data_IF_735529140016
#
_entry.id   IF_735529140016
#
_cell.length_a   1.000
_cell.length_b   1.000
_cell.length_c   1.000
_cell.angle_alpha   90.00
_cell.angle_beta   90.00
_cell.angle_gamma   90.00
#
_symmetry.space_group_name_H-M   'P 1'
#
loop_
_entity.id
_entity.type
_entity.pdbx_description
1 polymer ?
#
# COMPACT_ATOMS: atom_id res chain seq x y z
N UNK A 1 -13.65 5.00 -0.72
CA UNK A 1 -13.36 3.96 -0.11
C UNK A 1 -14.46 3.88 0.70
N UNK A 2 -14.94 2.27 1.08
CA UNK A 2 -15.43 1.88 2.48
C UNK A 2 -13.94 0.92 3.30
N UNK A 3 -14.46 1.59 5.22
CA UNK A 3 -13.54 1.19 5.81
C UNK A 3 -14.04 -0.21 5.61
N UNK A 4 -12.83 -1.34 5.79
CA UNK A 4 -12.82 -2.77 5.56
C UNK A 4 -11.50 -3.31 6.66
N UNK A 5 -12.27 -4.36 7.33
CA UNK A 5 -10.84 -5.13 8.09
C UNK A 5 -9.79 -6.37 7.38
N UNK A 6 -11.09 -6.42 6.10
CA UNK A 6 -9.65 -6.75 4.78
C UNK A 6 -8.39 -6.64 4.78
N UNK A 7 -7.94 -5.88 5.00
CA UNK A 7 -6.58 -5.76 5.24
C UNK A 7 -5.76 -6.13 6.17
N UNK A 8 -6.23 -7.00 7.12
CA UNK A 8 -5.81 -7.75 8.40
C UNK A 8 -5.18 -9.22 7.47
N UNK A 9 -5.62 -9.45 6.03
CA UNK A 9 -5.08 -10.14 5.35
C UNK A 9 -3.99 -10.10 4.13
N UNK A 10 -3.94 -8.79 4.21
CA UNK A 10 -3.02 -8.65 2.84
C UNK A 10 -1.35 -8.68 3.54
N UNK A 11 -0.32 -8.70 2.65
CA UNK A 11 0.53 -8.91 2.92
C UNK A 11 1.41 -8.18 1.51
N UNK A 12 2.97 -8.24 1.56
CA UNK A 12 3.51 -7.88 0.58
C UNK A 12 3.18 -7.91 -0.57
N UNK A 13 3.37 -9.21 -0.86
CA UNK A 13 2.37 -9.43 -2.49
C UNK A 13 3.38 -9.33 -3.75
N UNK A 14 4.26 -8.59 -3.86
CA UNK A 14 5.34 -8.20 -4.80
C UNK A 14 5.82 -9.28 -6.13
N UNK A 15 5.93 -10.15 -5.90
CA UNK A 15 6.06 -10.97 -6.47
C UNK A 15 5.26 -11.33 -7.83
N UNK A 16 3.82 -11.89 -6.98
CA UNK A 16 2.62 -12.23 -7.02
C UNK A 16 2.30 -11.08 -7.86
N UNK A 17 1.93 -9.73 -7.71
CA UNK A 17 1.37 -8.16 -8.03
C UNK A 17 2.66 -8.18 -9.58
N UNK A 18 3.98 -8.41 -9.22
CA UNK A 18 4.54 -8.37 -10.96
C UNK A 18 3.91 -9.31 -11.75
N UNK A 19 3.59 -10.91 -11.38
CA UNK A 19 3.48 -12.35 -12.46
C UNK A 19 2.13 -11.37 -13.08
N UNK A 20 0.92 -10.91 -12.55
CA UNK A 20 -0.25 -10.29 -12.73
C UNK A 20 -0.19 -8.98 -13.67
N UNK A 21 1.08 -8.35 -13.58
CA UNK A 21 0.99 -6.78 -14.15
C UNK A 21 1.95 -7.47 -15.58
N UNK A 22 2.43 -8.37 -15.62
CA UNK A 22 2.91 -9.02 -16.86
C UNK A 22 2.12 -9.70 -17.71
N UNK A 23 0.98 -10.43 -17.07
CA UNK A 23 -0.43 -11.04 -17.89
C UNK A 23 -0.97 -9.70 -18.32
N UNK A 24 -1.08 -8.61 -17.77
CA UNK A 24 -2.30 -7.16 -17.93
C UNK A 24 -1.40 -6.96 -19.32
N UNK A 25 0.11 -6.71 -19.04
CA UNK A 25 0.88 -6.30 -20.65
C UNK A 25 0.62 -6.87 -21.63
N UNK A 26 0.30 -7.79 -21.30
CA UNK A 26 0.16 -8.94 -22.66
C UNK A 26 -1.73 -8.47 -23.32
N UNK A 27 -2.42 -7.73 -22.77
CA UNK A 27 -3.61 -7.63 -22.89
C UNK A 27 -4.64 -8.40 -22.51
N UNK A 28 -4.32 -10.09 -21.40
CA UNK A 28 -4.94 -10.75 -21.16
C UNK A 28 -6.05 -10.01 -20.13
N UNK A 29 -7.32 -10.63 -20.46
CA UNK A 29 -8.79 -10.40 -19.44
C UNK A 29 -8.29 -10.88 -17.81
N UNK A 30 -9.32 -10.62 -16.92
CA UNK A 30 -9.31 -10.96 -15.95
C UNK A 30 -9.73 -12.78 -15.89
N UNK A 31 -10.55 -13.29 -16.77
CA UNK A 31 -10.61 -14.17 -16.63
C UNK A 31 -9.62 -15.36 -17.34
N UNK A 32 -9.13 -15.13 -18.09
CA UNK A 32 -8.03 -15.59 -19.07
C UNK A 32 -6.77 -15.66 -17.89
N UNK A 33 -6.50 -14.86 -16.86
CA UNK A 33 -5.26 -14.50 -16.26
C UNK A 33 -5.94 -15.34 -14.99
N UNK A 34 -7.38 -15.60 -14.27
CA UNK A 34 -7.42 -16.22 -13.80
C UNK A 34 -7.36 -17.76 -13.98
N UNK A 35 -7.71 -18.01 -15.11
CA UNK A 35 -7.60 -19.52 -15.71
C UNK A 35 -6.15 -19.93 -15.34
N UNK A 36 -5.30 -18.81 -16.15
CA UNK A 36 -3.67 -19.04 -16.10
C UNK A 36 -2.75 -19.33 -14.75
N UNK A 37 -3.53 -18.83 -13.67
CA UNK A 37 -3.23 -18.46 -11.92
C UNK A 37 -3.81 -19.93 -11.29
N UNK A 38 -4.64 -20.17 -11.95
CA UNK A 38 -5.39 -21.59 -10.85
C UNK A 38 -4.98 -23.01 -11.97
N UNK A 39 -4.60 -22.30 -12.89
CA UNK A 39 -3.72 -24.16 -13.71
C UNK A 39 -2.10 -24.30 -13.20
N UNK A 40 -1.80 -23.05 -13.35
CA UNK A 40 -0.20 -23.13 -13.17
C UNK A 40 0.24 -22.49 -11.41
N UNK A 41 -0.57 -22.38 -10.22
CA UNK A 41 -0.41 -22.05 -9.34
C UNK A 41 0.83 -21.31 -9.02
N UNK A 42 1.30 -20.24 -9.55
CA UNK A 42 2.31 -19.24 -9.38
C UNK A 42 2.42 -18.80 -8.00
N UNK A 43 1.42 -18.51 -7.45
CA UNK A 43 1.89 -17.91 -5.98
C UNK A 43 2.15 -19.20 -5.00
N UNK A 44 2.13 -20.28 -5.55
CA UNK A 44 2.43 -21.09 -4.74
C UNK A 44 1.98 -21.78 -3.62
N UNK A 45 0.57 -21.52 -3.68
CA UNK A 45 -0.74 -21.53 -2.89
C UNK A 45 -0.73 -23.24 -2.41
N UNK A 46 -0.92 -23.91 -1.05
CA UNK A 46 -1.81 -25.19 -0.91
C UNK A 46 -3.06 -25.39 -1.34
N UNK A 47 -3.59 -24.73 -1.10
CA UNK A 47 -5.42 -25.22 -1.77
C UNK A 47 -5.78 -24.05 -2.99
N UNK A 48 -6.69 -24.78 -3.48
CA UNK A 48 -6.76 -23.86 -4.82
C UNK A 48 -8.14 -23.12 -4.12
N UNK A 49 -9.28 -23.18 -2.65
CA UNK A 49 -9.70 -22.13 -2.39
C UNK A 49 -8.88 -20.89 -1.54
N UNK A 50 -7.45 -21.42 -0.90
CA UNK A 50 -6.06 -20.15 -0.91
C UNK A 50 -5.99 -19.63 -1.96
N UNK A 51 -5.91 -20.08 -3.40
CA UNK A 51 -5.50 -19.36 -4.26
C UNK A 51 -6.39 -18.62 -4.79
N UNK A 52 -7.64 -19.07 -5.14
CA UNK A 52 -8.43 -18.07 -5.53
C UNK A 52 -8.97 -16.69 -4.34
N UNK A 53 -8.72 -16.77 -3.16
CA UNK A 53 -8.51 -16.18 -2.61
C UNK A 53 -7.53 -14.59 -2.96
N UNK A 54 -6.40 -15.24 -2.85
CA UNK A 54 -5.07 -14.52 -2.97
C UNK A 54 -4.99 -13.62 -4.51
N UNK A 55 -5.68 -14.49 -5.44
CA UNK A 55 -5.94 -14.20 -6.87
C UNK A 55 -6.68 -12.62 -6.73
N UNK A 56 -7.57 -12.89 -5.76
CA UNK A 56 -9.03 -11.68 -5.86
C UNK A 56 -7.87 -10.71 -4.94
N UNK A 57 -7.10 -10.82 -4.00
CA UNK A 57 -6.01 -9.82 -3.62
C UNK A 57 -5.45 -9.10 -4.05
N UNK A 58 -4.47 -9.95 -5.03
CA UNK A 58 -3.26 -9.79 -5.83
C UNK A 58 -3.63 -8.67 -6.68
N UNK A 59 -4.92 -9.62 -7.54
CA UNK A 59 -5.39 -8.93 -9.03
C UNK A 59 -6.06 -7.20 -8.63
N UNK A 60 -6.81 -7.67 -7.44
CA UNK A 60 -7.49 -5.93 -6.89
C UNK A 60 -6.49 -5.08 -7.20
N UNK A 61 -5.14 -5.36 -6.43
CA UNK A 61 -4.33 -4.12 -6.37
C UNK A 61 -3.55 -4.37 -7.74
N UNK A 62 -3.16 -5.02 -8.18
CA UNK A 62 -2.37 -4.87 -9.63
C UNK A 62 -2.68 -4.22 -10.35
N UNK A 63 -4.55 -4.21 -10.71
CA UNK A 63 -5.83 -3.07 -11.33
C UNK A 63 -5.88 -2.10 -10.78
N UNK A 64 -4.76 -1.19 -9.42
CA UNK A 64 -4.97 -0.11 -8.86
C UNK A 64 -3.81 0.41 -9.97
N UNK A 65 -3.18 0.53 -10.03
CA UNK A 65 -2.27 0.87 -11.10
C UNK A 65 -2.72 0.98 -12.76
N UNK A 66 -2.63 2.22 -12.69
CA UNK A 66 -2.99 2.88 -14.15
C UNK A 66 -1.84 2.07 -15.16
N UNK A 67 -2.28 1.77 -16.40
CA UNK A 67 -1.30 1.57 -17.68
C UNK A 67 0.29 1.87 -17.45
N UNK A 68 0.31 3.49 -17.30
CA UNK A 68 1.52 4.26 -16.93
C UNK A 68 2.53 3.50 -15.86
N UNK A 69 1.63 3.78 -14.68
CA UNK A 69 1.79 3.33 -13.51
C UNK A 69 2.89 1.33 -13.03
N UNK A 70 2.03 0.21 -14.48
CA UNK A 70 2.48 -0.68 -14.71
C UNK A 70 3.35 -0.86 -15.30
N UNK A 71 4.06 0.42 -16.25
CA UNK A 71 5.27 0.03 -16.94
C UNK A 71 6.14 0.77 -16.08
N UNK A 72 5.81 1.64 -15.45
CA UNK A 72 7.02 2.17 -14.32
C UNK A 72 7.75 1.15 -13.35
N UNK A 73 6.28 0.38 -12.97
CA UNK A 73 6.66 -0.98 -12.12
C UNK A 73 7.68 -2.16 -13.00
N UNK A 74 7.04 -1.99 -14.20
CA UNK A 74 8.21 -3.29 -14.40
C UNK A 74 9.29 -2.63 -15.16
N UNK A 75 9.49 -1.73 -15.40
CA UNK A 75 10.44 -1.21 -16.11
C UNK A 75 11.66 -0.34 -15.02
N UNK A 76 11.05 -0.16 -14.06
CA UNK A 76 11.59 0.45 -12.62
C UNK A 76 12.35 0.39 -12.04
N UNK A 77 13.41 0.64 -10.76
CA UNK A 77 14.35 0.28 -10.00
C UNK A 77 13.48 -0.59 -8.65
N UNK A 78 14.11 -1.32 -8.03
CA UNK A 78 13.73 -2.20 -7.01
C UNK A 78 13.15 -0.95 -5.82
N UNK A 79 13.44 0.30 -5.78
CA UNK A 79 12.37 1.65 -5.16
C UNK A 79 11.26 1.67 -5.69
N UNK A 80 11.14 2.04 -7.07
CA UNK A 80 9.95 2.36 -7.88
C UNK A 80 9.06 1.26 -7.52
N UNK A 81 9.37 0.37 -7.60
CA UNK A 81 8.39 -1.05 -7.21
C UNK A 81 7.69 -1.04 -6.20
N UNK A 82 8.77 -0.68 -4.86
CA UNK A 82 8.06 -0.66 -3.76
C UNK A 82 7.45 0.54 -3.40
N UNK A 83 7.44 1.78 -3.94
CA UNK A 83 6.85 2.78 -3.67
C UNK A 83 5.39 2.25 -4.43
N UNK A 84 5.43 1.94 -5.55
CA UNK A 84 4.02 1.52 -5.92
C UNK A 84 3.34 0.25 -5.52
N UNK A 85 4.08 -0.58 -5.07
CA UNK A 85 3.34 -1.59 -3.77
C UNK A 85 2.97 -1.14 -3.04
N UNK A 86 3.51 -0.24 -1.95
CA UNK A 86 2.76 1.14 -1.25
C UNK A 86 1.24 1.43 -1.26
N UNK A 87 1.51 1.92 -2.76
CA UNK A 87 0.80 2.54 -3.24
C UNK A 87 -0.76 2.11 -4.15
N UNK A 88 -0.14 0.65 -4.31
CA UNK A 88 -1.54 0.05 -4.11
C UNK A 88 -2.37 -0.39 -2.96
N UNK A 89 -1.95 -0.73 -2.16
CA UNK A 89 -2.57 -0.33 -0.87
C UNK A 89 -3.28 0.58 0.01
N UNK A 90 -2.30 1.62 -0.35
CA UNK A 90 -3.30 3.07 -0.13
C UNK A 90 -4.19 3.96 -1.17
N UNK A 91 -4.43 2.70 -2.48
CA UNK A 91 -5.39 3.25 -3.16
C UNK A 91 -6.37 1.97 -3.33
N UNK A 92 -6.25 0.76 -1.97
CA UNK A 92 -7.58 -0.18 -1.85
C UNK A 92 -7.90 -0.13 -0.51
N UNK A 93 -7.35 0.55 -0.01
CA UNK A 93 -7.83 0.55 1.49
C UNK A 93 -7.98 1.79 1.87
N UNK A 94 -8.91 2.39 2.29
CA UNK A 94 -9.74 3.74 3.09
C UNK A 94 -8.65 3.69 4.39
N UNK A 95 -8.92 3.18 5.48
CA UNK A 95 -7.49 2.85 6.92
C UNK A 95 -6.49 2.96 6.50
N UNK A 96 -5.80 2.72 5.45
CA UNK A 96 -4.32 2.73 5.19
C UNK A 96 -3.78 4.18 4.17
N UNK A 97 -4.95 4.18 3.78
CA UNK A 97 -4.78 5.95 3.18
C UNK A 97 -4.64 7.15 4.47
N UNK A 98 -5.68 6.83 5.20
CA UNK A 98 -6.44 8.33 6.09
C UNK A 98 -5.05 8.14 7.26
N UNK A 99 -4.53 6.66 7.25
CA UNK A 99 -3.46 6.31 8.25
C UNK A 99 -2.55 6.86 7.57
N UNK A 100 -1.71 6.94 6.32
CA UNK A 100 -0.58 7.56 5.67
C UNK A 100 -0.92 9.25 5.41
N UNK A 101 -2.13 9.69 5.34
CA UNK A 101 -2.41 11.20 5.56
C UNK A 101 -2.35 11.78 6.49
N UNK A 102 -2.90 11.10 7.35
CA UNK A 102 -3.38 11.73 8.92
C UNK A 102 -2.20 11.50 9.50
N UNK A 103 -1.41 10.39 10.03
CA UNK A 103 -0.67 9.89 11.18
C UNK A 103 0.76 9.92 10.07
N UNK A 104 1.30 9.56 9.29
CA UNK A 104 2.30 9.51 8.67
C UNK A 104 3.13 10.38 8.54
N UNK A 105 2.47 11.09 6.98
CA UNK A 105 2.88 12.65 6.83
C UNK A 105 2.71 13.75 8.09
N UNK A 106 2.13 13.37 8.80
CA UNK A 106 1.90 15.10 9.62
C UNK A 106 2.85 14.66 10.93
N UNK A 107 3.48 13.05 10.89
CA UNK A 107 4.66 12.84 12.00
C UNK A 107 6.49 13.32 11.32
N UNK A 108 5.85 12.78 9.82
CA UNK A 108 7.00 13.36 9.15
C UNK A 108 7.54 15.04 9.11
N UNK A 109 6.35 15.94 9.60
CA UNK A 109 6.73 17.27 9.38
C UNK A 109 6.91 17.59 10.84
N UNK A 110 6.56 16.90 12.11
CA UNK A 110 7.15 17.20 13.31
C UNK A 110 8.76 16.87 13.13
N UNK A 111 9.47 18.20 13.94
CA UNK A 111 10.49 18.11 14.40
C UNK A 111 10.92 17.00 14.32
N UNK A 112 10.80 15.85 15.19
CA UNK A 112 11.53 14.43 15.64
C UNK A 112 11.69 13.42 14.37
N UNK A 113 10.25 13.61 13.92
CA UNK A 113 9.79 12.44 12.98
C UNK A 113 10.13 11.17 13.11
N UNK A 114 10.25 10.69 14.46
CA UNK A 114 10.01 9.64 15.07
C UNK A 114 8.95 8.82 14.81
N UNK A 115 9.07 7.21 14.80
CA UNK A 115 8.01 6.48 14.47
C UNK A 115 8.29 5.69 15.90
N UNK A 116 6.81 5.41 16.59
CA UNK A 116 6.64 4.58 17.44
C UNK A 116 5.34 3.93 17.69
N UNK A 117 5.10 2.55 17.74
CA UNK A 117 3.67 1.57 17.22
C UNK A 117 2.38 2.23 18.16
N UNK A 118 2.78 3.04 19.52
CA UNK A 118 1.70 4.15 20.42
C UNK A 118 1.17 4.80 19.54
N UNK A 119 2.05 5.66 18.25
CA UNK A 119 1.56 6.42 17.42
C UNK A 119 0.14 5.65 16.27
N UNK A 120 0.52 4.27 15.85
CA UNK A 120 -0.64 3.53 15.84
C UNK A 120 -1.66 3.09 15.91
N UNK A 121 -1.54 3.15 17.75
CA UNK A 121 -2.59 2.85 18.30
C UNK A 121 -3.63 3.91 18.72
N UNK A 122 -3.06 5.18 19.09
CA UNK A 122 -3.65 6.65 19.35
C UNK A 122 -4.61 6.63 17.81
N UNK A 123 -3.85 6.74 16.81
CA UNK A 123 -4.50 6.95 15.65
C UNK A 123 -5.95 6.00 15.36
N UNK A 124 -5.69 4.60 15.71
CA UNK A 124 -7.06 3.61 15.41
C UNK A 124 -7.74 4.08 16.81
N UNK A 125 -8.01 4.71 17.60
CA UNK A 125 -8.84 5.24 19.20
C UNK A 125 -9.24 6.06 18.33
N UNK A 126 -8.72 7.52 17.44
CA UNK A 126 -9.27 8.67 16.87
C UNK A 126 -10.54 8.09 16.13
N UNK A 127 -9.85 7.18 15.23
CA UNK A 127 -10.79 6.51 13.98
C UNK A 127 -11.68 5.60 15.03
N UNK A 128 -11.65 4.94 15.91
CA UNK A 128 -12.74 4.22 16.52
C UNK A 128 -13.94 5.24 17.04
N UNK A 129 -13.69 6.63 16.93
CA UNK A 129 -14.54 7.49 17.69
C UNK A 129 -15.24 8.42 16.30
N UNK A 130 -15.03 8.49 15.61
CA UNK A 130 -15.23 8.71 13.80
C UNK A 130 -15.98 7.93 13.23
N UNK A 131 -15.97 6.76 13.55
CA UNK A 131 -16.33 5.62 12.49
C UNK A 131 -16.71 4.57 13.67
N UNK A 132 -18.14 3.99 13.76
CA UNK A 132 -18.95 2.86 14.52
C UNK A 132 -18.54 1.40 13.46
N UNK A 133 -17.74 2.10 11.84
CA UNK A 133 -17.33 0.73 11.27
C UNK A 133 -16.48 0.15 12.00
N UNK A 134 -15.18 1.25 12.32
CA UNK A 134 -14.02 0.77 12.85
C UNK A 134 -14.13 0.68 14.23
N UNK A 135 -15.05 1.33 14.80
CA UNK A 135 -15.48 1.34 16.39
C UNK A 135 -15.53 -0.68 16.38
N UNK A 136 -16.27 -0.79 15.26
CA UNK A 136 -17.30 -2.79 15.60
C UNK A 136 -16.23 -3.57 14.98
N UNK A 137 -14.38 -3.11 14.93
CA UNK A 137 -14.07 -4.29 14.47
C UNK A 137 -13.60 -4.73 15.78
N UNK A 138 -13.30 -5.87 15.64
CA UNK A 138 -12.73 -6.59 17.14
C UNK A 138 -11.42 -6.14 17.13
N UNK A 139 -11.13 -6.14 18.88
CA UNK A 139 -9.56 -6.37 19.01
C UNK A 139 -8.52 -6.67 18.10
N UNK A 140 -8.42 -8.25 17.75
CA UNK A 140 -7.88 -8.54 17.13
C UNK A 140 -7.51 -8.63 15.60
N UNK A 141 -8.72 -8.06 15.28
CA UNK A 141 -8.22 -6.91 13.94
C UNK A 141 -8.08 -6.18 13.69
N UNK A 142 -8.31 -4.68 14.54
CA UNK A 142 -7.54 -3.62 15.15
C UNK A 142 -6.11 -3.69 15.17
N UNK A 143 -5.74 -4.74 16.03
CA UNK A 143 -4.48 -5.26 16.04
C UNK A 143 -3.38 -5.66 14.88
N UNK A 144 -4.17 -6.24 14.25
CA UNK A 144 -3.73 -7.05 13.16
C UNK A 144 -3.54 -5.62 11.84
N UNK A 145 -4.86 -4.93 11.49
CA UNK A 145 -4.73 -3.66 10.78
C UNK A 145 -3.49 -2.99 10.99
N UNK A 146 -3.38 -2.56 12.19
CA UNK A 146 -1.49 -1.50 12.33
C UNK A 146 -0.50 -2.43 12.58
N UNK A 147 -0.28 -3.58 12.50
CA UNK A 147 0.46 -4.79 11.94
C UNK A 147 0.76 -4.70 10.77
N UNK A 148 -0.37 -4.86 9.89
CA UNK A 148 -0.42 -5.07 8.87
C UNK A 148 0.37 -3.68 8.00
N UNK A 149 -0.11 -2.62 8.12
CA UNK A 149 0.66 -1.56 7.77
C UNK A 149 1.90 -1.04 8.58
N UNK A 150 2.56 -1.43 9.57
CA UNK A 150 3.71 -1.36 9.82
C UNK A 150 4.50 -2.02 9.23
N UNK A 151 4.58 -3.70 8.81
CA UNK A 151 4.96 -4.12 7.37
C UNK A 151 5.36 -3.64 5.97
N UNK A 152 3.94 -3.08 5.77
CA UNK A 152 4.11 -2.12 4.53
C UNK A 152 4.90 -0.86 4.62
N UNK A 153 5.02 -0.17 5.44
CA UNK A 153 5.46 1.14 6.03
C UNK A 153 7.46 0.32 6.11
N UNK A 154 7.77 -0.49 6.37
CA UNK A 154 8.98 -0.84 6.60
C UNK A 154 9.25 -1.72 5.65
N UNK A 155 8.64 -2.65 4.77
CA UNK A 155 9.11 -3.51 3.54
C UNK A 155 9.02 -1.65 2.48
N UNK A 156 8.56 -0.81 2.67
CA UNK A 156 8.57 0.31 1.23
C UNK A 156 10.24 1.67 1.38
N UNK A 157 10.03 0.95 2.86
CA UNK A 157 11.21 1.50 3.44
C UNK A 157 10.83 3.46 4.27
N UNK A 158 9.98 3.74 4.09
CA UNK A 158 9.16 4.83 4.99
C UNK A 158 9.50 4.77 6.19
N UNK A 159 9.36 3.82 6.99
CA UNK A 159 10.11 3.37 8.34
C UNK A 159 11.42 2.40 8.42
N UNK A 160 12.12 3.57 8.45
CA UNK A 160 13.55 3.08 9.07
C UNK A 160 14.34 2.66 10.35
N UNK A 161 14.79 1.72 10.56
CA UNK A 161 15.44 1.51 12.14
C UNK A 161 16.92 2.58 11.85
N UNK A 162 16.96 3.28 12.83
CA UNK A 162 18.32 4.05 12.97
C UNK A 162 18.94 4.01 14.31
N UNK A 163 20.33 3.24 14.66
CA UNK A 163 20.28 2.99 15.63
C UNK A 163 19.53 2.11 16.68
N UNK A 164 18.74 2.89 17.64
CA UNK A 164 17.95 2.29 18.76
C UNK A 164 16.12 2.62 18.22
N UNK A 165 15.92 3.52 17.16
CA UNK A 165 14.55 4.29 16.85
C UNK A 165 13.66 4.03 15.46
N UNK A 166 12.52 4.17 15.15
CA UNK A 166 12.60 4.02 14.04
C UNK A 166 12.23 5.36 13.45
N UNK A 167 12.53 6.22 12.29
CA UNK A 167 12.39 7.07 11.65
C UNK A 167 11.44 6.97 10.50
N UNK A 168 10.43 8.22 10.16
CA UNK A 168 9.90 8.35 9.26
C UNK A 168 11.15 9.03 8.16
N UNK A 169 10.90 8.44 6.94
CA UNK A 169 11.41 8.99 6.02
C UNK A 169 10.98 8.79 4.44
N UNK A 170 11.42 10.05 3.34
CA UNK A 170 10.93 9.87 2.16
C UNK A 170 10.99 8.93 1.29
N UNK A 171 10.78 8.53 0.41
CA UNK A 171 11.26 7.37 -0.44
C UNK A 171 11.97 7.86 -1.87
N UNK A 172 13.35 7.52 -2.24
CA UNK A 172 14.07 7.81 -3.23
C UNK A 172 14.07 6.90 -4.45
N UNK A 173 13.19 7.29 -5.03
CA UNK A 173 12.80 6.87 -6.67
C UNK A 173 13.68 7.00 -7.77
N UNK A 174 13.60 6.77 -8.97
CA UNK A 174 13.75 6.82 -10.28
C UNK A 174 13.26 8.66 -10.63
N UNK A 175 14.20 8.90 -11.38
CA UNK A 175 13.67 10.73 -11.97
C UNK A 175 12.54 10.46 -12.38
N UNK A 176 12.27 8.92 -13.52
CA UNK A 176 11.15 9.07 -14.41
C UNK A 176 9.89 8.99 -13.60
N UNK A 177 10.05 8.36 -12.24
CA UNK A 177 8.60 7.93 -11.69
C UNK A 177 8.55 8.95 -10.87
N UNK A 178 9.90 10.03 -10.13
CA UNK A 178 9.51 11.61 -9.76
C UNK A 178 8.84 12.22 -10.64
N UNK A 179 9.39 12.41 -11.53
CA UNK A 179 8.66 13.19 -12.47
C UNK A 179 6.81 12.94 -12.87
N UNK A 180 6.97 11.95 -13.01
CA UNK A 180 5.55 11.14 -13.05
C UNK A 180 4.46 11.99 -11.84
N UNK A 181 5.37 11.52 -10.63
CA UNK A 181 4.52 11.50 -9.46
C UNK A 181 3.93 13.14 -9.13
N UNK A 182 4.73 14.35 -9.97
CA UNK A 182 4.11 15.63 -10.15
C UNK A 182 2.73 15.59 -10.93
N UNK A 183 2.28 14.16 -11.77
CA UNK A 183 0.73 14.95 -11.90
C UNK A 183 0.13 13.85 -11.01
N UNK A 184 0.50 13.09 -10.33
CA UNK A 184 0.14 11.99 -9.00
C UNK A 184 -0.22 12.40 -8.11
N UNK A 185 -1.09 13.03 -7.33
CA UNK A 185 -1.55 13.06 -5.86
C UNK A 185 -0.63 12.52 -4.64
N UNK A 186 -1.11 11.11 -4.98
CA UNK A 186 -1.05 10.19 -4.11
C UNK A 186 0.60 9.83 -4.13
N UNK A 187 0.98 9.21 -5.33
CA UNK A 187 2.41 8.95 -5.68
C UNK A 187 3.26 10.15 -5.25
N UNK A 188 2.81 11.34 -5.29
CA UNK A 188 3.79 12.49 -5.07
C UNK A 188 3.95 12.38 -3.58
N UNK A 189 2.92 12.05 -2.64
CA UNK A 189 2.92 12.27 -1.60
C UNK A 189 3.69 10.96 -0.62
N UNK A 190 3.80 9.98 -1.33
CA UNK A 190 4.27 9.01 -1.50
C UNK A 190 6.20 8.59 -0.92
N UNK A 191 6.64 9.37 -2.06
CA UNK A 191 7.81 10.06 -2.36
C UNK A 191 8.23 11.13 -1.65
N UNK A 192 7.33 11.77 -1.61
CA UNK A 192 7.73 13.30 -0.61
C UNK A 192 7.53 13.57 1.17
N UNK A 193 6.37 12.90 1.43
CA UNK A 193 5.99 12.75 2.69
C UNK A 193 5.01 14.48 2.84
N UNK A 194 4.81 14.71 1.78
CA UNK A 194 4.18 15.74 1.28
C UNK A 194 2.88 15.75 1.31
N UNK A 195 1.47 16.18 1.88
CA UNK A 195 0.24 16.35 0.99
C UNK A 195 0.35 17.54 0.06
N UNK A 196 0.68 17.77 -0.94
CA UNK A 196 0.96 18.13 -2.24
C UNK A 196 0.04 19.84 -2.00
N UNK A 197 0.89 20.23 -2.12
CA UNK A 197 0.96 22.21 -2.27
C UNK A 197 -0.97 22.16 -2.31
N UNK A 198 -1.56 22.94 -1.78
CA UNK A 198 -2.94 23.37 -1.86
C UNK A 198 -3.54 22.86 -2.92
N UNK A 199 -5.04 21.97 -2.55
CA UNK A 199 -5.96 21.99 -3.12
C UNK A 199 -6.83 22.83 -3.09
N UNK A 200 -6.72 24.28 -2.30
CA UNK A 200 -7.52 25.10 -2.44
C UNK A 200 -8.24 25.46 -3.84
N UNK A 201 -7.87 24.92 -4.79
CA UNK A 201 -8.55 25.70 -5.96
C UNK A 201 -8.94 24.48 -7.12
N UNK A 202 -9.42 23.18 -6.41
CA UNK A 202 -9.87 22.57 -7.51
C UNK A 202 -11.65 22.02 -6.88
#
# INVERSE_FOLDING_TARGET
MEYSSGITSERWYQQDIEYILVLLEKGLSREEIREIVSNENPFLVKTQAALQKRFQTVFRRAISLTPQLRSFYLNGTKYDKKALILYTLLKTYRYAYENFYEMIIYRYQQKNKQFVFGHMQSFMEEKEQQSDVVLNWSYISKKKVNNTLLLFYRESGIIELNESAYFIKPLHVSTKLAQYAKEDCLLHAIITLQAGVDIDHL
#
